data_IF_356385636591
#
_entry.id   IF_356385636591
#
_cell.length_a   1.000
_cell.length_b   1.000
_cell.length_c   1.000
_cell.angle_alpha   90.00
_cell.angle_beta   90.00
_cell.angle_gamma   90.00
#
_symmetry.space_group_name_H-M   'P 1'
#
loop_
_entity.id
_entity.type
_entity.pdbx_description
1 polymer ?
#
# COMPACT_ATOMS: atom_id res chain seq x y z
N UNK A 1 31.24 -31.99 2.78
CA UNK A 1 30.60 -31.06 3.95
C UNK A 1 29.31 -30.28 2.71
N UNK A 2 30.19 -30.12 2.01
CA UNK A 2 29.35 -29.16 0.41
C UNK A 2 29.07 -29.93 -0.08
N UNK A 3 28.29 -31.26 -0.07
CA UNK A 3 27.38 -31.99 -0.99
C UNK A 3 26.27 -32.62 0.07
N UNK A 4 26.81 -32.65 1.27
CA UNK A 4 25.48 -32.79 2.04
C UNK A 4 24.82 -31.53 2.63
N UNK A 5 25.68 -30.42 2.57
CA UNK A 5 24.52 -28.80 2.74
C UNK A 5 23.78 -29.08 1.15
N UNK A 6 24.33 -29.69 0.42
CA UNK A 6 23.30 -29.58 -1.00
C UNK A 6 21.97 -30.22 -0.83
N UNK A 7 22.45 -31.87 -0.96
CA UNK A 7 21.48 -32.67 -0.16
C UNK A 7 20.69 -32.82 0.90
N UNK A 8 21.58 -32.64 2.01
CA UNK A 8 20.13 -32.61 3.28
C UNK A 8 19.92 -31.01 3.69
N UNK A 9 21.11 -30.51 4.20
CA UNK A 9 20.58 -29.26 4.98
C UNK A 9 19.75 -28.22 3.93
N UNK A 10 19.63 -28.04 2.49
CA UNK A 10 19.34 -26.95 1.80
C UNK A 10 18.54 -28.03 0.30
N UNK A 11 18.50 -29.23 0.84
CA UNK A 11 17.62 -30.19 -0.17
C UNK A 11 15.89 -29.41 -0.19
N UNK A 12 15.85 -28.66 0.86
CA UNK A 12 14.39 -28.65 0.98
C UNK A 12 13.98 -26.89 0.82
N UNK A 13 15.43 -26.14 0.28
CA UNK A 13 15.19 -24.96 0.10
C UNK A 13 14.47 -24.64 -1.06
N UNK A 14 13.74 -23.65 -1.52
CA UNK A 14 13.21 -23.83 -2.65
C UNK A 14 14.12 -22.71 -3.41
N UNK A 15 14.06 -23.07 -5.00
CA UNK A 15 14.67 -22.77 -6.31
C UNK A 15 13.46 -21.49 -6.90
N UNK A 16 13.58 -20.52 -6.83
CA UNK A 16 12.64 -20.09 -7.15
C UNK A 16 13.15 -19.36 -8.53
N UNK A 17 12.57 -19.46 -9.87
CA UNK A 17 12.75 -19.31 -11.03
C UNK A 17 11.82 -17.71 -11.22
N UNK A 18 12.55 -16.47 -11.17
CA UNK A 18 11.47 -15.21 -11.76
C UNK A 18 12.12 -14.76 -12.74
N UNK A 19 11.24 -13.95 -13.88
CA UNK A 19 11.99 -13.33 -14.31
C UNK A 19 10.89 -11.96 -14.50
N UNK A 20 11.61 -10.95 -15.65
CA UNK A 20 10.85 -9.46 -15.66
C UNK A 20 9.46 -9.79 -16.42
N UNK A 21 8.69 -9.31 -16.13
CA UNK A 21 7.24 -9.19 -16.29
C UNK A 21 7.11 -8.43 -18.21
N UNK A 22 6.60 -9.02 -19.28
CA UNK A 22 6.99 -8.34 -20.33
C UNK A 22 6.31 -6.56 -20.46
N UNK A 23 5.08 -6.57 -19.35
CA UNK A 23 4.24 -5.30 -19.16
C UNK A 23 4.02 -4.83 -17.44
N UNK A 24 4.82 -4.19 -17.04
CA UNK A 24 4.50 -3.74 -16.37
C UNK A 24 4.24 -1.95 -16.57
N UNK A 25 2.90 -1.64 -16.37
CA UNK A 25 2.40 -0.23 -16.53
C UNK A 25 3.48 0.58 -15.51
N UNK A 26 4.93 0.58 -16.05
CA UNK A 26 5.81 1.84 -14.92
C UNK A 26 5.31 2.86 -15.14
N UNK A 27 4.49 3.26 -16.42
CA UNK A 27 4.74 4.69 -16.97
C UNK A 27 3.60 5.32 -15.94
N UNK A 28 2.88 4.10 -15.67
CA UNK A 28 1.24 4.84 -14.75
C UNK A 28 1.83 5.07 -13.06
N UNK A 29 3.18 4.36 -12.65
CA UNK A 29 3.76 5.09 -11.03
C UNK A 29 3.75 6.37 -11.12
N UNK A 30 4.91 6.72 -12.65
CA UNK A 30 5.20 7.95 -12.57
C UNK A 30 3.91 9.09 -12.93
N UNK A 31 2.83 8.96 -14.10
CA UNK A 31 1.94 9.64 -14.14
C UNK A 31 1.03 9.99 -13.20
N UNK A 32 1.01 8.80 -11.75
CA UNK A 32 -0.41 9.14 -11.21
C UNK A 32 0.57 9.81 -10.05
N UNK A 33 2.08 9.61 -10.15
CA UNK A 33 2.65 10.32 -8.57
C UNK A 33 2.10 11.71 -8.27
N UNK A 34 2.32 12.76 -9.53
CA UNK A 34 1.81 13.76 -8.99
C UNK A 34 0.29 14.20 -8.12
N UNK A 35 -0.65 13.30 -8.42
CA UNK A 35 -1.72 12.96 -7.89
C UNK A 35 -1.50 12.54 -6.55
N UNK A 36 -1.07 11.73 -5.92
CA UNK A 36 -0.21 11.28 -5.41
C UNK A 36 0.11 12.59 -3.95
N UNK A 37 1.37 12.86 -4.32
CA UNK A 37 1.83 14.29 -3.79
C UNK A 37 0.98 15.46 -3.72
N UNK A 38 -0.35 15.42 -3.96
CA UNK A 38 -1.44 16.10 -3.93
C UNK A 38 -2.04 15.57 -2.34
N UNK A 39 -2.36 14.66 -2.72
CA UNK A 39 -3.24 13.96 -1.46
C UNK A 39 -2.55 13.85 -0.26
N UNK A 40 -1.10 13.47 -0.54
CA UNK A 40 -0.12 13.60 0.71
C UNK A 40 -0.06 15.04 1.54
N UNK A 41 0.48 15.62 0.39
CA UNK A 41 -0.04 17.27 0.83
C UNK A 41 -1.01 17.99 1.74
N UNK A 42 -1.94 17.94 1.12
CA UNK A 42 -3.31 17.86 1.95
C UNK A 42 -3.53 17.20 2.82
N UNK A 43 -3.46 16.07 3.07
CA UNK A 43 -3.27 15.40 4.55
C UNK A 43 -2.45 15.61 5.38
N UNK A 44 -1.07 16.01 5.01
CA UNK A 44 -0.21 16.50 6.15
C UNK A 44 -0.47 17.83 6.58
N UNK A 45 -1.35 18.92 5.86
CA UNK A 45 -1.70 19.93 6.25
C UNK A 45 -3.29 19.81 7.48
N UNK A 46 -3.88 18.78 7.39
CA UNK A 46 -4.82 18.44 7.36
C UNK A 46 -4.58 17.72 9.20
N UNK A 47 -3.97 17.16 8.83
CA UNK A 47 -2.93 16.66 10.08
C UNK A 47 -2.07 17.84 10.88
N UNK A 48 -1.38 18.26 10.85
CA UNK A 48 -1.12 19.23 11.44
C UNK A 48 -1.88 20.58 11.79
N UNK A 49 -3.09 20.85 11.63
CA UNK A 49 -4.17 21.65 11.97
C UNK A 49 -5.28 20.59 13.06
N UNK A 50 -5.23 19.14 12.88
CA UNK A 50 -5.93 18.63 14.07
C UNK A 50 -4.95 18.49 15.10
N UNK A 51 -3.52 18.40 15.08
CA UNK A 51 -2.97 17.98 15.99
C UNK A 51 -2.65 19.46 16.65
N UNK A 52 -2.83 20.70 16.10
CA UNK A 52 -2.86 22.15 16.53
C UNK A 52 -4.38 22.05 17.54
N UNK A 53 -5.14 21.80 16.91
CA UNK A 53 -6.26 22.07 17.48
C UNK A 53 -6.35 21.20 18.85
N UNK A 54 -5.83 19.92 18.70
CA UNK A 54 -6.29 18.67 19.77
C UNK A 54 -5.25 19.36 21.14
N UNK A 55 -4.09 20.11 20.37
CA UNK A 55 -2.87 20.49 21.76
C UNK A 55 -3.79 21.42 22.24
N UNK A 56 -4.37 22.49 21.82
CA UNK A 56 -5.60 23.95 22.35
C UNK A 56 -6.43 23.45 23.25
N UNK A 57 -7.44 22.13 22.38
CA UNK A 57 -8.80 21.77 23.54
C UNK A 57 -8.44 20.54 24.66
N UNK A 58 -7.21 20.09 24.50
CA UNK A 58 -7.05 19.65 25.16
C UNK A 58 -6.66 19.86 26.13
N UNK A 59 -6.26 21.25 26.65
CA UNK A 59 -5.30 21.92 27.48
C UNK A 59 -6.71 22.82 28.17
N UNK A 60 -8.26 22.78 28.08
CA UNK A 60 -9.14 23.66 28.41
C UNK A 60 -10.04 22.72 29.11
N UNK A 61 -10.10 23.19 29.92
CA UNK A 61 -10.25 22.83 31.74
C UNK A 61 -11.81 22.20 31.21
N UNK A 62 -12.57 22.67 29.90
CA UNK A 62 -14.10 22.14 29.35
C UNK A 62 -13.80 20.54 29.15
N UNK A 63 -14.79 19.60 30.18
CA UNK A 63 -14.88 18.58 29.40
C UNK A 63 -15.23 18.00 28.13
N UNK A 64 -15.87 18.91 27.43
CA UNK A 64 -16.51 19.00 25.92
C UNK A 64 -15.33 19.33 24.85
N UNK A 65 -14.42 20.16 25.41
CA UNK A 65 -13.26 20.98 24.72
C UNK A 65 -12.29 19.85 24.70
N UNK A 66 -12.46 19.23 25.77
CA UNK A 66 -10.80 18.04 26.05
C UNK A 66 -11.78 16.59 25.50
N UNK A 67 -12.75 16.49 24.48
CA UNK A 67 -13.25 15.24 23.64
C UNK A 67 -13.39 15.61 22.90
N UNK A 68 -13.20 17.22 22.51
CA UNK A 68 -13.18 17.63 21.22
C UNK A 68 -12.13 17.59 20.83
N UNK A 69 -10.82 17.57 21.72
CA UNK A 69 -9.64 17.34 21.38
C UNK A 69 -8.93 16.34 20.85
N UNK A 70 -9.18 15.45 21.99
CA UNK A 70 -8.94 13.80 21.57
C UNK A 70 -9.50 12.97 19.82
N UNK A 71 -10.62 13.58 19.96
CA UNK A 71 -11.26 13.84 18.57
C UNK A 71 -10.02 13.96 17.35
N UNK A 72 -9.56 15.38 17.63
CA UNK A 72 -8.94 15.76 16.85
C UNK A 72 -7.49 15.19 16.57
N UNK A 73 -6.83 14.84 17.87
CA UNK A 73 -5.97 13.90 18.12
C UNK A 73 -5.64 12.70 17.74
N UNK A 74 -6.88 11.77 17.25
CA UNK A 74 -7.32 10.88 16.63
C UNK A 74 -7.51 10.83 15.08
N UNK A 75 -8.36 11.93 15.10
CA UNK A 75 -7.90 12.13 13.14
C UNK A 75 -6.44 12.46 12.84
N UNK A 76 -5.35 13.34 13.39
CA UNK A 76 -4.33 13.29 13.18
C UNK A 76 -3.62 11.89 13.05
N UNK A 77 -3.55 10.92 14.26
CA UNK A 77 -2.87 9.82 14.49
C UNK A 77 -3.28 9.11 12.82
N UNK A 78 -4.99 8.62 12.85
CA UNK A 78 -5.14 8.19 11.21
C UNK A 78 -4.90 8.92 9.99
N UNK A 79 -4.68 10.11 10.17
CA UNK A 79 -4.37 10.47 8.77
C UNK A 79 -2.91 10.50 8.67
N UNK A 80 -1.58 10.77 9.54
CA UNK A 80 -0.43 10.60 9.84
C UNK A 80 0.37 9.60 11.08
N UNK A 81 0.09 8.64 10.79
CA UNK A 81 0.83 8.18 12.41
C UNK A 81 2.52 8.32 12.43
N UNK A 82 2.84 8.26 11.63
CA UNK A 82 4.42 8.39 11.61
C UNK A 82 5.02 10.09 11.55
N UNK A 83 3.74 10.89 11.76
CA UNK A 83 4.34 12.26 12.54
C UNK A 83 4.98 12.46 13.24
N UNK A 84 6.24 12.69 13.22
CA UNK A 84 7.11 13.25 14.42
C UNK A 84 6.67 14.49 15.50
N UNK A 85 6.03 15.61 15.17
CA UNK A 85 4.98 16.18 16.18
C UNK A 85 4.52 15.74 16.67
N UNK A 86 3.15 14.38 16.20
CA UNK A 86 1.98 13.97 16.67
C UNK A 86 2.97 13.06 17.60
N UNK A 87 4.06 12.48 17.61
CA UNK A 87 4.43 10.84 18.05
C UNK A 87 5.18 11.20 19.62
N UNK A 88 5.50 13.17 19.03
CA UNK A 88 6.17 13.94 20.43
C UNK A 88 5.31 14.31 21.29
N UNK A 89 3.86 14.76 21.23
CA UNK A 89 2.57 15.04 21.89
C UNK A 89 2.12 13.40 22.29
N UNK A 90 2.30 12.51 21.75
CA UNK A 90 1.78 11.44 22.46
C UNK A 90 2.51 10.73 23.57
N UNK A 91 3.40 10.97 22.97
CA UNK A 91 4.75 10.96 24.59
C UNK A 91 4.35 11.66 25.48
N UNK A 92 3.86 12.63 25.95
CA UNK A 92 3.28 13.22 27.16
C UNK A 92 2.25 12.31 27.87
N UNK A 93 2.28 12.56 29.23
CA UNK A 93 1.40 11.73 30.13
C UNK A 93 -0.22 11.99 29.90
N UNK A 94 -0.83 11.06 29.99
CA UNK A 94 -1.84 10.68 29.75
C UNK A 94 -2.87 11.06 28.24
N UNK A 95 -2.08 11.47 27.24
CA UNK A 95 -2.26 11.94 25.78
C UNK A 95 -2.59 10.61 25.33
N UNK A 96 -1.77 9.73 25.34
CA UNK A 96 -2.05 8.44 24.27
C UNK A 96 -2.94 7.98 24.52
N UNK A 97 -3.54 7.38 26.38
CA UNK A 97 -4.06 7.08 27.07
C UNK A 97 -5.81 7.42 26.91
N UNK A 98 -6.23 9.07 26.39
CA UNK A 98 -6.43 9.33 26.09
C UNK A 98 -7.30 9.04 24.52
N UNK A 99 -6.69 9.38 23.73
CA UNK A 99 -6.51 8.90 22.23
C UNK A 99 -7.35 7.47 21.83
N UNK A 100 -6.71 6.69 22.82
CA UNK A 100 -6.92 5.27 22.47
C UNK A 100 -8.64 4.91 23.30
N UNK A 101 -8.79 5.80 24.54
CA UNK A 101 -10.17 5.63 24.67
C UNK A 101 -11.54 6.16 23.84
N UNK A 102 -10.53 7.01 22.97
CA UNK A 102 -11.42 8.02 21.93
C UNK A 102 -11.62 6.84 20.79
N UNK A 103 -10.49 6.00 20.56
CA UNK A 103 -10.32 5.34 19.57
C UNK A 103 -11.38 4.16 19.52
N UNK A 104 -11.45 3.36 20.87
CA UNK A 104 -12.82 2.37 21.24
C UNK A 104 -14.02 2.83 21.42
N UNK A 105 -14.62 4.40 21.17
CA UNK A 105 -15.44 4.33 21.19
C UNK A 105 -16.21 4.40 20.15
N UNK A 106 -15.35 5.29 19.13
CA UNK A 106 -15.11 4.88 17.40
C UNK A 106 -15.45 3.28 16.56
N UNK A 107 -14.41 2.39 17.47
CA UNK A 107 -14.64 1.13 17.19
C UNK A 107 -15.85 0.03 17.56
N UNK A 108 -16.83 0.86 18.67
CA UNK A 108 -17.77 -0.25 19.20
C UNK A 108 -18.60 -0.44 17.93
N UNK A 109 -19.31 -1.44 18.40
CA UNK A 109 -20.34 -1.87 17.04
C UNK A 109 -20.44 -2.32 15.91
N UNK A 110 -18.94 -2.90 15.94
CA UNK A 110 -17.79 -3.44 14.86
C UNK A 110 -17.56 -2.22 13.50
N UNK A 111 -16.83 -1.16 14.42
CA UNK A 111 -16.37 0.15 14.11
C UNK A 111 -17.41 0.93 12.99
N UNK A 112 -18.71 0.47 13.46
CA UNK A 112 -20.43 1.53 13.23
C UNK A 112 -20.01 3.07 13.05
N UNK A 113 -19.38 3.46 13.53
CA UNK A 113 -19.24 4.76 14.43
C UNK A 113 -17.45 5.48 13.38
N UNK A 114 -16.64 4.24 13.12
CA UNK A 114 -15.24 5.03 12.35
C UNK A 114 -15.12 5.95 11.51
N UNK A 115 -16.20 5.69 10.41
CA UNK A 115 -16.24 6.16 9.14
C UNK A 115 -16.26 8.20 9.76
N UNK A 116 -17.49 7.86 10.44
CA UNK A 116 -18.12 9.33 11.10
C UNK A 116 -16.35 10.07 11.00
N UNK A 117 -15.42 9.41 12.13
CA UNK A 117 -13.99 9.75 12.50
C UNK A 117 -13.32 10.12 11.34
N UNK A 118 -13.43 9.47 10.09
CA UNK A 118 -12.49 9.41 9.22
C UNK A 118 -12.55 10.40 7.70
N UNK A 119 -14.17 10.36 8.10
CA UNK A 119 -14.79 11.43 6.65
C UNK A 119 -14.08 12.35 6.38
N UNK A 120 -13.04 13.36 7.40
CA UNK A 120 -12.70 14.27 6.84
C UNK A 120 -11.18 14.04 6.37
N UNK A 121 -10.85 13.24 6.35
CA UNK A 121 -9.82 12.48 5.90
C UNK A 121 -9.75 12.27 4.66
N UNK A 122 -8.29 12.11 3.66
CA UNK A 122 -8.38 12.60 2.47
C UNK A 122 -8.05 10.69 2.22
N UNK A 123 -6.73 10.15 3.01
CA UNK A 123 -7.24 8.76 2.83
C UNK A 123 -7.22 7.71 4.21
N UNK A 124 -7.34 7.07 5.02
CA UNK A 124 -6.87 6.67 6.11
C UNK A 124 -5.71 5.12 6.28
N UNK A 125 -4.80 5.46 6.79
CA UNK A 125 -4.02 4.08 7.16
C UNK A 125 -4.10 3.60 8.62
N UNK A 126 -3.76 2.07 8.02
CA UNK A 126 -3.84 0.63 8.93
C UNK A 126 -2.68 0.44 8.68
N UNK A 127 -1.79 0.82 10.06
CA UNK A 127 -0.35 0.19 10.32
C UNK A 127 -0.69 -1.31 10.56
N UNK A 128 -1.56 -1.79 10.88
CA UNK A 128 -1.65 -3.52 11.53
C UNK A 128 -1.73 -3.97 10.22
N UNK A 129 -2.23 -3.60 9.23
CA UNK A 129 -2.63 -4.53 8.00
C UNK A 129 -2.36 -4.13 7.02
N UNK A 130 -0.93 -2.96 7.28
CA UNK A 130 -0.06 -1.99 6.39
C UNK A 130 -0.45 -1.89 5.02
N UNK A 131 -2.10 -1.26 5.13
CA UNK A 131 -3.02 -0.64 3.94
C UNK A 131 -3.20 0.80 3.81
N UNK A 132 -3.27 0.97 2.94
CA UNK A 132 -3.62 2.69 2.77
C UNK A 132 -5.09 3.07 1.91
N UNK A 133 -6.31 3.02 2.28
CA UNK A 133 -7.47 3.12 1.63
C UNK A 133 -7.92 4.94 1.27
N UNK A 134 -7.81 5.20 -0.04
CA UNK A 134 -8.70 6.56 -0.54
C UNK A 134 -10.13 6.62 0.21
N UNK A 135 -10.24 7.62 1.27
CA UNK A 135 -11.83 8.29 1.51
C UNK A 135 -12.81 8.89 -0.09
N UNK A 136 -14.14 8.86 -0.06
CA UNK A 136 -14.68 9.78 -1.10
C UNK A 136 -13.82 11.38 -1.06
N UNK A 137 -13.72 12.15 0.08
CA UNK A 137 -12.97 13.08 -0.15
C UNK A 137 -11.31 12.88 -0.84
N UNK A 138 -10.71 11.97 -0.70
CA UNK A 138 -9.41 12.19 -1.48
C UNK A 138 -9.97 11.33 -2.69
N UNK A 139 -10.87 10.39 -2.96
CA UNK A 139 -11.04 10.30 -4.78
C UNK A 139 -11.63 11.56 -5.16
N UNK A 140 -12.26 12.73 -4.32
CA UNK A 140 -12.81 13.42 -4.92
C UNK A 140 -11.64 14.58 -5.81
N UNK A 141 -10.53 14.71 -4.81
CA UNK A 141 -9.59 15.56 -4.90
C UNK A 141 -9.02 15.44 -6.38
N UNK A 142 -8.78 14.16 -6.67
CA UNK A 142 -7.62 13.32 -7.22
C UNK A 142 -8.27 13.34 -8.78
N UNK A 143 -9.72 12.81 -8.53
CA UNK A 143 -10.90 12.71 -9.84
C UNK A 143 -10.64 14.45 -10.02
N UNK A 144 -11.08 15.47 -9.53
CA UNK A 144 -10.69 17.32 -9.67
C UNK A 144 -11.85 17.20 -11.22
N UNK A 145 -11.60 17.69 -12.31
CA UNK A 145 -12.59 18.26 -12.94
C UNK A 145 -12.70 17.23 -13.99
N UNK A 146 -12.34 16.42 -14.14
CA UNK A 146 -11.91 14.85 -15.17
C UNK A 146 -13.22 14.74 -15.67
N UNK A 147 -13.51 14.44 -17.08
CA UNK A 147 -14.92 14.21 -17.56
C UNK A 147 -15.66 12.68 -16.90
N UNK A 148 -14.46 11.98 -16.68
CA UNK A 148 -14.69 11.10 -16.11
C UNK A 148 -14.95 10.56 -14.24
N UNK A 149 -16.17 10.98 -13.81
CA UNK A 149 -16.14 11.17 -11.95
C UNK A 149 -15.79 9.61 -11.24
N UNK A 150 -15.68 8.36 -12.14
CA UNK A 150 -15.57 7.79 -11.92
C UNK A 150 -14.39 6.86 -11.86
N UNK A 151 -13.61 7.60 -12.54
CA UNK A 151 -11.96 7.46 -12.67
C UNK A 151 -10.87 6.41 -11.77
N UNK A 152 -11.67 7.12 -10.86
CA UNK A 152 -10.64 5.97 -9.82
C UNK A 152 -11.48 5.19 -8.57
N UNK A 153 -12.49 5.46 -8.92
CA UNK A 153 -13.85 3.96 -8.59
C UNK A 153 -14.08 2.86 -9.37
N UNK A 154 -13.64 1.48 -7.89
CA UNK A 154 -13.97 0.44 -9.25
C UNK A 154 -15.97 0.19 -9.20
N UNK A 155 -15.70 -0.70 -10.56
CA UNK A 155 -17.49 -0.70 -10.57
C UNK A 155 -17.87 -1.50 -9.85
N UNK A 156 -19.06 -1.70 -9.89
CA UNK A 156 -19.95 -2.95 -9.51
C UNK A 156 -19.60 -4.06 -10.36
N UNK A 157 -18.84 -4.98 -10.43
CA UNK A 157 -18.45 -5.88 -11.54
C UNK A 157 -19.55 -7.09 -11.33
N UNK A 158 -19.95 -7.61 -10.49
CA UNK A 158 -21.05 -8.34 -10.00
C UNK A 158 -22.67 -8.02 -10.49
N UNK A 159 -22.87 -7.02 -9.93
CA UNK A 159 -24.27 -6.28 -10.18
C UNK A 159 -24.20 -5.74 -12.02
N UNK A 160 -22.91 -5.40 -12.74
CA UNK A 160 -23.03 -5.18 -14.01
C UNK A 160 -23.44 -6.53 -14.69
N UNK A 161 -22.92 -7.66 -14.38
CA UNK A 161 -22.34 -9.03 -15.47
C UNK A 161 -23.90 -9.27 -14.76
N UNK A 162 -25.02 -9.27 -14.19
CA UNK A 162 -26.31 -9.91 -13.72
C UNK A 162 -27.20 -8.80 -14.57
N UNK A 163 -27.18 -7.36 -14.24
CA UNK A 163 -28.04 -6.47 -15.46
C UNK A 163 -27.43 -6.99 -17.08
N UNK A 164 -26.36 -7.41 -17.18
CA UNK A 164 -25.98 -7.96 -18.91
C UNK A 164 -27.04 -9.38 -18.82
N UNK A 165 -26.48 -10.46 -18.32
CA UNK A 165 -27.58 -11.70 -17.96
C UNK A 165 -29.08 -11.87 -18.27
N UNK A 166 -29.37 -10.37 -17.57
CA UNK A 166 -30.97 -10.43 -17.54
C UNK A 166 -31.08 -9.24 -19.24
N UNK A 167 -30.38 -8.95 -19.77
CA UNK A 167 -30.58 -8.34 -20.66
C UNK A 167 -30.72 -9.36 -21.87
N UNK A 168 -31.80 -9.52 -23.13
CA UNK A 168 -32.11 -10.39 -24.55
C UNK A 168 -30.92 -9.95 -25.70
N UNK A 169 -29.64 -10.34 -24.69
CA UNK A 169 -28.56 -10.51 -25.95
C UNK A 169 -27.68 -11.70 -26.63
N UNK A 170 -27.84 -11.98 -28.05
CA UNK A 170 -27.49 -12.52 -28.20
C UNK A 170 -25.99 -13.40 -27.47
N UNK A 171 -25.78 -14.42 -28.06
CA UNK A 171 -24.48 -15.00 -27.13
C UNK A 171 -23.38 -14.09 -27.75
N UNK A 172 -22.91 -13.80 -29.03
CA UNK A 172 -21.85 -13.21 -29.29
C UNK A 172 -21.59 -11.91 -28.69
N UNK A 173 -23.13 -11.05 -28.62
CA UNK A 173 -22.88 -9.47 -27.77
C UNK A 173 -22.91 -9.44 -26.50
N UNK A 174 -23.53 -10.39 -25.53
CA UNK A 174 -23.24 -10.89 -24.29
C UNK A 174 -21.72 -11.25 -23.87
N UNK A 175 -21.35 -12.18 -25.01
CA UNK A 175 -19.92 -12.06 -24.85
C UNK A 175 -18.61 -10.49 -24.78
N UNK A 176 -19.19 -9.81 -25.67
CA UNK A 176 -18.55 -9.22 -25.76
C UNK A 176 -18.61 -8.05 -25.27
N UNK A 177 -19.75 -7.47 -24.49
CA UNK A 177 -20.08 -6.67 -23.22
C UNK A 177 -19.43 -7.20 -22.20
N UNK A 178 -19.57 -8.15 -21.64
CA UNK A 178 -18.36 -8.90 -20.59
C UNK A 178 -17.02 -8.93 -20.65
N UNK A 179 -16.80 -9.24 -22.07
CA UNK A 179 -15.15 -8.50 -22.22
C UNK A 179 -14.75 -6.96 -22.02
N UNK A 180 -15.82 -6.42 -22.39
CA UNK A 180 -15.64 -4.95 -22.57
C UNK A 180 -15.65 -4.73 -20.56
N UNK A 181 -16.56 -4.87 -19.93
CA UNK A 181 -16.40 -5.04 -18.89
C UNK A 181 -15.34 -4.89 -17.73
N UNK A 182 -14.95 -6.40 -18.27
CA UNK A 182 -13.70 -6.99 -17.45
C UNK A 182 -12.50 -6.23 -18.27
N UNK A 183 -12.38 -5.91 -19.29
CA UNK A 183 -11.20 -4.78 -19.18
C UNK A 183 -10.99 -3.47 -18.53
N UNK A 184 -12.35 -3.15 -18.56
CA UNK A 184 -12.59 -1.47 -17.67
C UNK A 184 -12.50 -1.93 -16.40
N UNK A 185 -12.71 -3.22 -15.49
CA UNK A 185 -12.37 -3.28 -14.46
C UNK A 185 -10.61 -3.21 -14.19
N UNK A 186 -10.51 -4.40 -15.01
CA UNK A 186 -8.99 -4.58 -14.71
C UNK A 186 -8.06 -3.18 -14.98
N UNK A 187 -8.38 -2.44 -15.87
CA UNK A 187 -8.11 -0.88 -16.17
C UNK A 187 -8.01 -0.04 -14.66
N UNK A 188 -9.61 0.29 -14.28
CA UNK A 188 -9.77 0.60 -13.36
C UNK A 188 -9.28 0.27 -11.91
N UNK A 189 -9.18 -0.95 -11.75
CA UNK A 189 -8.51 -1.63 -10.33
C UNK A 189 -7.23 -1.40 -10.59
N UNK A 190 -5.98 -1.50 -11.65
CA UNK A 190 -4.63 -1.18 -11.63
C UNK A 190 -4.40 0.07 -11.07
N UNK A 191 -5.30 1.15 -11.45
CA UNK A 191 -5.33 2.29 -11.25
C UNK A 191 -5.27 2.42 -9.85
N UNK A 192 -6.22 2.28 -9.22
CA UNK A 192 -6.55 2.21 -7.48
C UNK A 192 -5.69 1.99 -7.24
N UNK A 193 -5.19 0.12 -7.35
CA UNK A 193 -4.05 -0.37 -7.07
C UNK A 193 -2.57 0.61 -6.89
N UNK A 194 -2.09 1.36 -7.96
CA UNK A 194 -1.04 2.07 -8.15
C UNK A 194 -0.83 3.00 -7.28
N UNK A 195 -2.35 3.82 -7.04
CA UNK A 195 -2.16 4.47 -6.12
C UNK A 195 -1.98 4.22 -5.09
N UNK A 196 -2.63 3.32 -4.05
CA UNK A 196 -2.53 2.68 -3.46
C UNK A 196 -1.33 2.67 -2.50
N UNK A 197 -0.30 1.77 -3.78
CA UNK A 197 0.86 1.22 -3.51
C UNK A 197 1.86 2.99 -3.39
N UNK A 198 1.91 4.00 -3.72
CA UNK A 198 1.94 5.13 -4.12
C UNK A 198 2.27 5.73 -2.74
N UNK A 199 0.33 5.73 -2.16
CA UNK A 199 0.37 6.54 -0.80
C UNK A 199 1.00 5.06 0.27
N UNK A 200 1.29 4.34 -0.48
CA UNK A 200 2.08 3.44 0.99
C UNK A 200 3.68 3.70 1.44
N UNK A 201 4.58 4.44 -0.11
CA UNK A 201 5.81 4.56 -0.48
C UNK A 201 5.75 5.86 -0.02
N UNK A 202 4.72 6.83 0.33
CA UNK A 202 5.09 7.92 0.48
C UNK A 202 4.60 7.77 2.62
N UNK A 203 3.76 7.58 2.54
CA UNK A 203 3.13 7.17 4.37
C UNK A 203 3.97 6.62 5.19
N UNK A 204 4.50 5.30 4.79
CA UNK A 204 4.82 4.10 5.44
C UNK A 204 6.07 4.12 5.30
N UNK A 205 6.97 4.34 4.10
CA UNK A 205 8.26 3.93 4.30
C UNK A 205 9.02 5.41 4.21
N UNK A 206 10.15 5.35 4.72
CA UNK A 206 11.09 6.32 4.68
C UNK A 206 12.29 6.41 4.03
N UNK A 207 12.90 7.03 3.26
CA UNK A 207 14.57 7.14 2.76
C UNK A 207 15.18 6.94 3.99
N UNK A 208 16.48 5.84 3.83
CA UNK A 208 17.29 5.69 4.70
C UNK A 208 16.88 5.63 6.29
N UNK A 209 15.89 4.73 6.20
CA UNK A 209 15.09 3.86 7.27
C UNK A 209 14.87 2.66 6.78
N UNK A 210 13.66 2.31 6.03
CA UNK A 210 13.14 0.94 5.35
C UNK A 210 14.00 0.74 4.11
N UNK A 211 14.77 1.83 3.65
CA UNK A 211 15.13 1.54 2.10
C UNK A 211 16.29 2.68 2.12
N UNK A 212 17.16 2.39 0.64
CA UNK A 212 18.36 3.46 0.72
C UNK A 212 18.27 3.62 -0.87
N UNK A 213 18.99 4.85 -1.58
CA UNK A 213 19.30 5.02 -2.73
C UNK A 213 20.25 4.69 -2.95
N UNK A 214 21.09 4.34 -3.94
CA UNK A 214 22.00 3.98 -4.56
C UNK A 214 22.40 3.75 -5.93
N UNK A 215 23.70 4.56 -6.25
CA UNK A 215 23.54 4.41 -7.96
C UNK A 215 22.23 4.11 -8.82
N UNK A 216 20.85 5.34 -8.47
CA UNK A 216 19.80 5.52 -9.00
C UNK A 216 18.89 4.26 -8.66
N UNK A 217 19.18 3.27 -7.58
CA UNK A 217 18.47 1.91 -7.19
C UNK A 217 17.85 2.47 -5.81
N UNK A 218 16.58 1.71 -5.92
CA UNK A 218 15.59 1.68 -4.71
C UNK A 218 16.37 0.62 -4.32
N UNK A 219 17.23 -0.01 -2.58
CA UNK A 219 17.27 -0.68 -2.58
C UNK A 219 17.34 -1.40 -0.78
N UNK A 220 16.50 -2.37 -0.15
CA UNK A 220 15.96 -2.48 0.73
C UNK A 220 17.08 -2.56 2.09
N UNK A 221 16.59 -2.05 3.10
CA UNK A 221 17.27 -1.78 4.40
C UNK A 221 16.67 -2.74 5.44
N UNK A 222 17.53 -4.19 5.69
CA UNK A 222 17.03 -4.83 7.40
C UNK A 222 17.03 -3.77 8.20
N UNK A 223 16.01 -4.08 8.89
CA UNK A 223 15.23 -3.09 9.90
C UNK A 223 16.10 -3.34 11.31
N UNK A 224 16.48 -4.76 11.21
CA UNK A 224 17.29 -5.40 13.16
C UNK A 224 18.57 -5.07 12.69
N UNK A 225 19.35 -5.57 11.29
CA UNK A 225 20.34 -5.69 11.18
C UNK A 225 21.37 -4.34 10.69
N UNK A 226 20.45 -3.37 9.99
CA UNK A 226 20.84 -1.98 8.84
C UNK A 226 21.44 -2.43 7.97
N UNK A 227 21.38 -3.93 7.34
CA UNK A 227 22.51 -4.08 6.53
C UNK A 227 21.42 -3.80 4.79
N UNK A 228 22.02 -3.88 3.72
CA UNK A 228 21.34 -3.67 2.01
C UNK A 228 21.15 -5.26 1.92
N UNK A 229 19.86 -5.54 1.65
CA UNK A 229 19.58 -6.57 1.00
C UNK A 229 19.50 -6.94 -0.63
N UNK A 230 20.59 -6.95 -0.95
CA UNK A 230 21.19 -7.19 -2.22
C UNK A 230 19.82 -8.05 -3.23
N UNK A 231 19.16 -7.51 -4.00
CA UNK A 231 18.60 -8.12 -5.13
C UNK A 231 17.19 -8.68 -4.54
N UNK A 232 16.88 -8.04 -3.44
CA UNK A 232 15.63 -8.19 -3.09
C UNK A 232 14.60 -6.91 -3.31
N UNK A 233 13.39 -7.00 -3.64
CA UNK A 233 12.41 -5.80 -4.17
C UNK A 233 11.06 -6.23 -3.32
N UNK A 234 10.34 -5.54 -3.00
CA UNK A 234 9.14 -4.97 -2.35
C UNK A 234 8.14 -5.53 -3.50
N UNK A 235 7.12 -6.42 -3.27
CA UNK A 235 6.69 -7.42 -3.62
C UNK A 235 5.29 -6.22 -4.14
N UNK A 236 4.16 -6.52 -5.11
CA UNK A 236 2.70 -5.90 -5.43
C UNK A 236 2.92 -4.40 -6.36
N UNK A 237 4.20 -4.62 -6.71
CA UNK A 237 4.11 -2.94 -7.02
C UNK A 237 4.67 -2.21 -6.19
N UNK A 238 4.72 -2.50 -5.09
CA UNK A 238 5.44 -1.09 -3.66
C UNK A 238 6.85 -0.64 -4.13
N UNK A 239 7.69 -1.35 -4.49
CA UNK A 239 8.98 -1.28 -4.92
C UNK A 239 9.01 -0.16 -6.04
N UNK A 240 8.21 -0.36 -7.38
CA UNK A 240 8.44 0.93 -8.53
C UNK A 240 7.41 2.05 -7.59
N UNK A 241 6.61 1.82 -6.75
CA UNK A 241 6.26 3.28 -6.19
C UNK A 241 6.76 4.37 -5.51
N UNK A 242 7.96 3.09 -4.99
CA UNK A 242 9.60 3.83 -4.53
C UNK A 242 10.06 4.46 -5.31
N UNK A 243 10.12 3.36 -6.13
CA UNK A 243 11.10 4.40 -7.55
C UNK A 243 10.33 5.43 -7.95
N UNK A 244 9.53 5.44 -8.33
CA UNK A 244 8.77 6.62 -8.95
C UNK A 244 8.71 7.72 -7.90
N UNK A 245 8.73 7.19 -6.68
CA UNK A 245 8.55 8.58 -5.26
C UNK A 245 9.94 9.51 -5.22
N UNK A 246 11.17 8.74 -5.37
CA UNK A 246 12.31 8.70 -4.89
C UNK A 246 12.93 9.10 -6.84
N UNK A 247 12.19 9.75 -7.93
CA UNK A 247 12.01 9.63 -9.27
C UNK A 247 13.67 9.00 -9.72
N UNK A 248 14.02 8.00 -9.46
CA UNK A 248 14.50 6.87 -9.98
C UNK A 248 14.07 6.06 -10.80
N UNK A 249 14.70 5.77 -11.96
CA UNK A 249 13.96 4.83 -12.97
C UNK A 249 13.23 3.19 -12.39
N UNK A 250 12.15 3.49 -12.82
CA UNK A 250 11.00 2.13 -12.38
C UNK A 250 11.38 0.70 -13.14
N UNK A 251 11.76 0.07 -12.71
CA UNK A 251 12.22 -1.06 -13.43
C UNK A 251 10.33 -1.63 -13.06
N UNK A 252 11.32 -2.55 -14.23
CA UNK A 252 9.89 -4.02 -14.77
C UNK A 252 9.82 -4.56 -12.76
N UNK A 253 8.43 -5.08 -12.79
CA UNK A 253 8.16 -6.11 -12.01
C UNK A 253 8.42 -7.38 -12.44
N UNK A 254 8.90 -8.02 -11.55
CA UNK A 254 9.56 -9.55 -11.64
C UNK A 254 8.25 -10.72 -11.44
N UNK A 255 8.16 -11.73 -12.31
CA UNK A 255 7.03 -12.58 -12.07
C UNK A 255 7.88 -14.01 -11.36
N UNK A 256 7.35 -14.35 -10.61
CA UNK A 256 8.00 -15.61 -9.93
C UNK A 256 6.99 -17.09 -11.04
N UNK A 257 7.79 -17.23 -11.85
CA UNK A 257 7.24 -18.21 -13.23
C UNK A 257 7.12 -19.82 -12.35
N UNK A 258 8.15 -20.65 -11.91
CA UNK A 258 8.19 -21.50 -10.99
C UNK A 258 8.62 -21.47 -9.94
N UNK A 259 7.99 -22.21 -8.62
CA UNK A 259 9.36 -22.68 -7.75
C UNK A 259 9.67 -24.36 -7.38
N UNK A 260 10.55 -24.74 -7.10
CA UNK A 260 11.03 -26.33 -6.98
C UNK A 260 12.05 -26.12 -5.70
N UNK A 261 12.12 -27.18 -5.27
CA UNK A 261 12.89 -27.34 -4.00
C UNK A 261 14.16 -28.20 -5.05
N UNK A 262 15.57 -27.70 -4.60
CA UNK A 262 17.13 -28.23 -5.05
C UNK A 262 16.77 -29.73 -5.70
N UNK A 263 16.13 -30.22 -4.25
CA UNK A 263 16.18 -31.82 -4.59
C UNK A 263 15.44 -32.02 -5.33
N UNK A 264 14.35 -31.71 -5.79
CA UNK A 264 13.25 -31.84 -7.20
C UNK A 264 14.20 -31.64 -8.61
N UNK A 265 14.64 -30.56 -8.05
CA UNK A 265 15.69 -29.77 -9.34
C UNK A 265 16.48 -30.87 -9.64
N UNK A 266 17.50 -31.43 -8.94
CA UNK A 266 18.51 -32.42 -9.26
C UNK A 266 17.79 -33.96 -9.67
N UNK A 267 16.27 -34.36 -9.33
CA UNK A 267 15.81 -35.67 -10.00
C UNK A 267 15.41 -35.31 -11.32
N UNK A 268 15.22 -34.42 -11.79
CA UNK A 268 14.83 -34.10 -13.08
C UNK A 268 16.16 -34.23 -14.27
N UNK A 269 17.56 -34.57 -13.50
CA UNK A 269 18.66 -35.29 -14.39
C UNK A 269 18.83 -36.88 -14.64
N UNK A 270 19.07 -37.16 -15.47
CA UNK A 270 19.14 -38.08 -15.81
C UNK A 270 20.69 -39.19 -14.99
N UNK A 271 21.54 -38.19 -15.69
CA UNK A 271 23.41 -38.00 -14.27
C UNK A 271 23.26 -36.45 -14.15
N UNK A 272 23.74 -36.74 -12.79
CA UNK A 272 24.57 -35.57 -11.89
C UNK A 272 26.08 -35.91 -11.89
N UNK A 273 26.62 -35.10 -11.75
CA UNK A 273 28.08 -34.91 -11.63
C UNK A 273 28.09 -33.75 -10.51
N UNK A 274 28.67 -33.70 -9.93
CA UNK A 274 29.75 -32.90 -9.07
C UNK A 274 30.87 -32.59 -8.59
N UNK A 275 31.92 -31.00 -8.26
CA UNK A 275 32.89 -30.86 -8.10
C UNK A 275 33.25 -29.70 -6.74
N UNK A 276 33.57 -30.11 -5.58
CA UNK A 276 34.02 -29.70 -4.83
C UNK A 276 35.40 -28.98 -4.81
N UNK A 277 35.79 -27.99 -4.32
CA UNK A 277 36.66 -27.38 -4.23
C UNK A 277 37.94 -27.56 -3.11
N UNK A 278 37.25 -28.75 -2.02
CA UNK A 278 37.60 -28.98 -0.80
C UNK A 278 38.34 -30.37 -0.82
#
# INVERSE_FOLDING_TARGET
DEVDSVLIDDARTPLIISGPVPKGDQQLFEVLRPLVERLVEAQRKLATQYLADAKRLIASDKKEDQEAGFLALFRSHKALPKNKPLIKFLSEPGIKAGMLKTEEIYMEQNNKRMPEAVEPLYFVIDEKLKSVDLTDKGVDLITGNSEDPTLFVLPDIAGQLSELENQHLTNEQLLEKKDELLTNYAIKSERVHTINQLLKAYTMFEKDDEYVVIDGQVKIVDEQTGRIMEGRRYSDGLHQAIEAKERVKVEAATQTFATITLQNYFRMYHKLSGMTGT
#
